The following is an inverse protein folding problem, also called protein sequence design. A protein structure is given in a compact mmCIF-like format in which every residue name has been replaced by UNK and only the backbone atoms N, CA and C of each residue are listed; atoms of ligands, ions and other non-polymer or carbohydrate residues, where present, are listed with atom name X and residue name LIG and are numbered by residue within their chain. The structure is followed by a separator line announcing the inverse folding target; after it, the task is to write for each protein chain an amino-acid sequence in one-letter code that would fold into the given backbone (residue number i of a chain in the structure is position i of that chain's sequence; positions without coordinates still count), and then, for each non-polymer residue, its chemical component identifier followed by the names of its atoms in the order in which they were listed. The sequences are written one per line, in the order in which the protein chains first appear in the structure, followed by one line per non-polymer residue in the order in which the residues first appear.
data_IF_746641990017
#
_entry.id   IF_746641990017
#
_cell.length_a   1.000
_cell.length_b   1.000
_cell.length_c   1.000
_cell.angle_alpha   90.00
_cell.angle_beta   90.00
_cell.angle_gamma   90.00
#
_symmetry.space_group_name_H-M   'P 1'
#
loop_
_entity.id
_entity.type
_entity.pdbx_description
1 polymer ?
#
# COMPACT_ATOMS: atom_id res chain seq x y z
N UNK A 1 -38.01 -0.36 -34.78
CA UNK A 1 -36.92 -0.25 -34.93
C UNK A 1 -36.25 0.01 -33.19
N UNK A 2 -35.60 -1.31 -32.63
CA UNK A 2 -35.20 -0.82 -31.15
C UNK A 2 -33.95 -0.28 -30.74
N UNK A 3 -33.46 0.51 -30.00
CA UNK A 3 -32.40 1.03 -29.68
C UNK A 3 -31.74 0.16 -28.60
N UNK A 4 -30.66 -0.43 -28.69
CA UNK A 4 -29.86 -1.54 -28.00
C UNK A 4 -29.59 -0.62 -26.91
N UNK A 5 -29.66 -1.18 -25.59
CA UNK A 5 -29.31 -1.18 -24.58
C UNK A 5 -28.10 -1.42 -23.87
N UNK A 6 -27.24 -0.14 -24.67
CA UNK A 6 -25.91 -0.17 -24.30
C UNK A 6 -25.40 0.15 -22.77
N UNK A 7 -26.18 -0.37 -21.81
CA UNK A 7 -25.79 -0.17 -20.41
C UNK A 7 -25.09 -0.90 -19.65
N UNK A 8 -24.15 -0.54 -19.46
CA UNK A 8 -22.98 -1.63 -18.80
C UNK A 8 -23.57 -2.29 -17.48
N UNK A 9 -23.51 -3.77 -17.63
CA UNK A 9 -23.99 -4.40 -16.52
C UNK A 9 -23.28 -4.64 -15.45
N UNK A 10 -22.70 -3.62 -15.09
CA UNK A 10 -21.80 -3.77 -13.89
C UNK A 10 -21.74 -2.16 -13.05
N UNK A 11 -21.42 -1.84 -11.99
CA UNK A 11 -21.43 -0.62 -11.63
C UNK A 11 -20.06 -0.38 -11.06
N UNK A 12 -19.25 0.83 -10.82
CA UNK A 12 -17.59 1.18 -10.92
C UNK A 12 -17.70 0.34 -9.23
N UNK A 13 -18.60 0.77 -8.64
CA UNK A 13 -18.23 -0.29 -7.19
C UNK A 13 -17.82 -1.40 -7.82
N UNK A 14 -18.71 -2.35 -8.23
CA UNK A 14 -19.12 -3.63 -8.29
C UNK A 14 -17.33 -4.28 -9.36
N UNK A 15 -16.70 -3.77 -10.35
CA UNK A 15 -15.57 -3.44 -11.08
C UNK A 15 -14.90 -3.62 -10.24
N UNK A 16 -14.42 -2.15 -9.13
CA UNK A 16 -13.49 -2.07 -8.17
C UNK A 16 -13.60 -3.89 -7.29
N UNK A 17 -15.02 -3.78 -6.68
CA UNK A 17 -14.74 -5.27 -6.07
C UNK A 17 -14.26 -6.29 -6.67
N UNK A 18 -14.17 -6.78 -7.96
CA UNK A 18 -14.07 -8.17 -8.39
C UNK A 18 -12.39 -7.57 -9.27
N UNK A 19 -12.02 -6.54 -9.32
CA UNK A 19 -10.55 -6.64 -9.83
C UNK A 19 -9.40 -5.76 -8.69
N UNK A 20 -10.52 -5.95 -7.37
CA UNK A 20 -9.23 -6.15 -6.15
C UNK A 20 -8.75 -7.51 -5.56
N UNK A 21 -7.26 -7.50 -5.88
CA UNK A 21 -6.38 -9.35 -5.84
C UNK A 21 -7.78 -10.05 -4.76
N UNK A 22 -7.73 -11.37 -4.71
CA UNK A 22 -8.13 -11.77 -3.46
C UNK A 22 -7.51 -11.74 -2.20
N UNK A 23 -6.36 -11.31 -2.15
CA UNK A 23 -5.52 -10.79 -0.89
C UNK A 23 -5.84 -9.74 -0.36
N UNK A 24 -6.59 -8.50 -1.29
CA UNK A 24 -7.35 -7.21 -0.94
C UNK A 24 -8.60 -7.46 -0.14
N UNK A 25 -9.47 -8.96 -0.70
CA UNK A 25 -10.83 -8.45 -0.54
C UNK A 25 -11.13 -8.90 0.80
N UNK A 26 -11.97 -8.08 1.34
CA UNK A 26 -12.65 -8.03 2.50
C UNK A 26 -13.25 -9.31 3.38
N UNK A 27 -13.14 -10.62 3.01
CA UNK A 27 -14.09 -11.39 3.08
C UNK A 27 -12.69 -13.09 3.78
N UNK A 28 -12.68 -12.51 5.12
CA UNK A 28 -11.56 -13.60 5.89
C UNK A 28 -11.84 -15.00 5.49
N UNK A 29 -13.10 -15.34 5.11
CA UNK A 29 -13.28 -16.85 5.31
C UNK A 29 -13.04 -17.38 3.63
N UNK A 30 -13.52 -16.12 2.97
CA UNK A 30 -12.37 -16.75 0.96
C UNK A 30 -11.13 -16.64 1.11
N UNK A 31 -10.49 -15.80 1.87
CA UNK A 31 -8.64 -15.77 2.19
C UNK A 31 -8.89 -17.16 2.72
N UNK A 32 -9.30 -17.64 3.83
CA UNK A 32 -8.92 -18.88 4.44
C UNK A 32 -9.24 -19.93 3.59
N UNK A 33 -10.22 -19.74 2.82
CA UNK A 33 -10.31 -21.40 1.94
C UNK A 33 -9.31 -21.28 0.59
N UNK A 34 -9.12 -20.28 0.50
CA UNK A 34 -7.87 -19.86 -0.98
C UNK A 34 -6.63 -20.46 -0.27
N UNK A 35 -6.49 -19.88 0.73
CA UNK A 35 -5.07 -19.86 1.38
C UNK A 35 -4.33 -21.03 1.06
N UNK A 36 -3.02 -20.94 1.00
CA UNK A 36 -2.30 -22.19 0.80
C UNK A 36 -0.85 -21.78 1.87
N UNK A 37 -0.35 -22.59 2.73
CA UNK A 37 0.93 -21.99 3.41
C UNK A 37 1.68 -21.76 3.09
N UNK A 38 2.56 -20.52 3.32
CA UNK A 38 4.14 -19.72 2.53
C UNK A 38 4.97 -20.33 3.06
N UNK A 39 5.88 -21.29 2.16
CA UNK A 39 6.87 -22.26 2.95
C UNK A 39 8.00 -21.63 1.68
N UNK A 40 9.27 -21.92 1.97
CA UNK A 40 10.21 -21.56 1.35
C UNK A 40 11.12 -20.25 1.06
N UNK A 41 10.82 -19.63 2.38
CA UNK A 41 11.15 -18.16 2.16
C UNK A 41 11.92 -18.23 3.18
N UNK A 42 13.37 -16.71 3.51
CA UNK A 42 14.18 -16.48 4.03
C UNK A 42 13.64 -15.47 5.27
N UNK A 43 14.13 -16.23 6.59
CA UNK A 43 13.72 -15.39 8.03
C UNK A 43 15.22 -14.60 8.28
N UNK A 44 15.43 -13.75 8.44
CA UNK A 44 16.89 -12.42 8.95
C UNK A 44 16.51 -11.97 9.93
N UNK A 45 17.07 -12.03 11.15
CA UNK A 45 16.52 -11.68 12.58
C UNK A 45 18.14 -10.31 12.53
N UNK A 46 18.12 -9.57 13.59
CA UNK A 46 19.29 -8.91 13.61
C UNK A 46 19.60 -9.63 15.04
N UNK A 47 19.42 -10.57 14.99
CA UNK A 47 19.64 -11.20 16.40
C UNK A 47 20.39 -12.24 16.36
N UNK A 48 20.66 -12.65 14.80
CA UNK A 48 20.90 -13.53 13.84
C UNK A 48 20.76 -14.84 14.43
N UNK A 49 18.89 -15.13 15.42
CA UNK A 49 18.50 -16.45 15.40
C UNK A 49 17.54 -17.01 13.88
N UNK A 50 18.26 -18.50 13.65
CA UNK A 50 17.52 -19.00 12.60
C UNK A 50 16.39 -19.08 13.31
N UNK A 51 15.28 -19.04 12.40
CA UNK A 51 13.66 -19.11 12.21
C UNK A 51 13.05 -20.42 11.66
N UNK A 52 12.23 -20.97 11.76
CA UNK A 52 11.30 -21.97 10.08
C UNK A 52 11.24 -21.10 9.19
N UNK A 53 11.31 -21.26 8.16
CA UNK A 53 10.88 -20.38 7.20
C UNK A 53 9.26 -20.72 6.18
N UNK A 54 8.21 -20.77 8.03
CA UNK A 54 7.05 -20.66 7.77
C UNK A 54 6.14 -19.39 7.97
N UNK A 55 5.16 -19.38 7.51
CA UNK A 55 4.32 -18.01 8.28
C UNK A 55 3.78 -18.24 9.49
N UNK A 56 3.83 -19.41 10.07
CA UNK A 56 3.83 -19.72 10.98
C UNK A 56 4.55 -19.46 12.30
N UNK A 57 5.82 -20.04 11.87
CA UNK A 57 7.14 -19.46 12.97
C UNK A 57 7.15 -18.04 13.14
N UNK A 58 6.72 -17.69 11.03
CA UNK A 58 6.79 -15.91 11.81
C UNK A 58 6.01 -15.39 12.44
N UNK A 59 4.69 -15.76 12.58
CA UNK A 59 3.55 -14.96 13.62
C UNK A 59 3.81 -15.41 14.82
N UNK A 60 4.58 -16.61 15.03
CA UNK A 60 4.68 -16.92 16.84
C UNK A 60 5.64 -15.95 17.32
N UNK A 61 6.88 -15.70 16.24
CA UNK A 61 7.68 -14.62 16.88
C UNK A 61 7.52 -13.05 16.75
N UNK A 62 6.55 -12.47 15.63
CA UNK A 62 5.66 -11.11 15.79
C UNK A 62 4.94 -11.30 17.00
N UNK A 63 4.24 -12.15 17.26
CA UNK A 63 3.05 -11.74 18.44
C UNK A 63 3.97 -12.03 19.71
N UNK A 64 5.13 -12.46 19.78
CA UNK A 64 5.39 -12.77 20.73
C UNK A 64 5.44 -11.44 21.98
N UNK A 65 4.70 -11.71 23.44
CA UNK A 65 5.23 -10.26 24.11
C UNK A 65 6.30 -9.52 24.60
N UNK A 66 7.59 -10.51 24.27
CA UNK A 66 8.90 -9.55 24.56
C UNK A 66 9.70 -8.99 23.34
N UNK A 67 8.78 -9.18 22.07
CA UNK A 67 8.86 -8.56 20.43
C UNK A 67 8.52 -7.52 20.78
N UNK A 68 8.34 -6.16 21.58
CA UNK A 68 7.80 -4.79 21.74
C UNK A 68 8.01 -4.11 20.91
N UNK A 69 8.91 -3.89 19.90
CA UNK A 69 9.26 -3.16 18.74
C UNK A 69 9.76 -4.03 17.89
N UNK A 70 9.08 -4.95 16.97
CA UNK A 70 9.17 -5.34 16.09
C UNK A 70 9.12 -4.30 14.59
N UNK A 71 10.19 -4.20 13.77
CA UNK A 71 10.30 -4.21 12.67
C UNK A 71 10.50 -5.20 11.56
N UNK A 72 9.74 -5.29 10.64
CA UNK A 72 10.00 -6.49 9.51
C UNK A 72 9.23 -6.04 7.99
N UNK A 73 10.92 -6.16 7.40
CA UNK A 73 10.44 -6.00 5.98
C UNK A 73 10.17 -7.29 5.20
N UNK A 74 9.05 -7.01 4.37
CA UNK A 74 9.02 -8.39 3.25
C UNK A 74 9.19 -7.94 2.30
N UNK A 75 10.18 -8.77 1.62
CA UNK A 75 11.06 -8.54 0.19
C UNK A 75 10.30 -9.46 -0.49
N UNK A 76 10.34 -9.12 -2.13
CA UNK A 76 10.10 -10.37 -3.20
C UNK A 76 9.91 -9.43 -4.28
N UNK A 77 9.33 -10.66 -5.39
CA UNK A 77 9.20 -9.91 -6.91
C UNK A 77 7.91 -9.91 -7.00
N UNK A 78 7.40 -9.18 -7.78
CA UNK A 78 5.89 -8.66 -8.12
C UNK A 78 5.23 -10.34 -8.29
N UNK A 79 4.15 -10.56 -7.34
CA UNK A 79 3.38 -11.94 -7.79
C UNK A 79 4.24 -13.24 -6.68
N UNK A 80 5.41 -12.76 -5.65
CA UNK A 80 6.11 -13.75 -4.51
C UNK A 80 4.84 -13.70 -3.30
N UNK A 81 3.74 -13.67 -3.21
CA UNK A 81 2.96 -13.72 -2.62
C UNK A 81 3.06 -13.10 -0.92
N UNK A 82 3.67 -11.78 -1.29
CA UNK A 82 3.75 -10.46 -0.12
C UNK A 82 2.52 -10.21 0.72
N UNK A 83 1.99 -9.58 -0.12
CA UNK A 83 0.58 -9.31 0.06
C UNK A 83 -0.37 -10.47 0.89
N UNK A 84 0.20 -11.69 0.10
CA UNK A 84 -1.13 -12.74 0.57
C UNK A 84 -0.25 -12.93 2.35
N UNK A 85 1.09 -12.64 2.47
CA UNK A 85 1.50 -13.04 3.53
C UNK A 85 1.54 -12.04 4.79
N UNK A 86 1.08 -10.83 4.37
CA UNK A 86 0.80 -9.61 5.44
C UNK A 86 -0.69 -9.73 5.52
N UNK A 87 -1.11 -10.26 4.79
CA UNK A 87 -3.07 -10.62 5.05
C UNK A 87 -3.25 -11.66 5.81
N UNK A 88 -2.84 -12.44 5.83
CA UNK A 88 -2.49 -14.13 6.71
C UNK A 88 -1.98 -13.94 7.46
N UNK A 89 -1.02 -12.33 8.16
CA UNK A 89 -0.78 -12.30 9.19
C UNK A 89 -1.68 -11.47 10.12
N UNK A 90 -2.28 -10.23 9.36
CA UNK A 90 -3.39 -9.95 9.88
C UNK A 90 -4.57 -11.15 10.38
N UNK A 91 -5.17 -11.66 9.51
CA UNK A 91 -6.23 -12.60 9.83
C UNK A 91 -6.01 -13.07 11.16
N UNK A 92 -4.77 -13.78 10.76
CA UNK A 92 -4.27 -14.72 12.51
C UNK A 92 -4.03 -14.08 13.72
N UNK A 93 -3.84 -12.13 13.37
CA UNK A 93 -3.09 -11.80 14.58
C UNK A 93 -4.11 -11.73 15.82
N UNK A 94 -3.24 -11.54 17.08
CA UNK A 94 -4.03 -11.22 17.53
C UNK A 94 -5.91 -10.19 18.07
N UNK A 95 -6.70 -11.06 18.40
CA UNK A 95 -7.96 -9.90 18.51
C UNK A 95 -8.10 -8.72 19.62
N UNK A 96 -7.09 -8.83 20.49
CA UNK A 96 -6.87 -7.80 21.51
C UNK A 96 -5.97 -6.99 21.33
N UNK A 97 -5.00 -7.09 19.81
CA UNK A 97 -4.32 -5.51 19.22
C UNK A 97 -4.85 -4.79 18.58
N UNK A 98 -4.75 -3.94 18.49
CA UNK A 98 -5.06 -2.84 17.41
C UNK A 98 -4.19 -3.11 15.90
N UNK A 99 -5.24 -3.76 14.97
CA UNK A 99 -4.54 -4.28 13.89
C UNK A 99 -4.63 -3.21 12.66
N UNK A 100 -3.61 -2.76 12.03
CA UNK A 100 -3.92 -1.30 10.99
C UNK A 100 -3.29 -1.68 9.82
N UNK A 101 -3.96 -2.14 8.34
CA UNK A 101 -3.32 -2.33 7.01
C UNK A 101 -3.46 -1.19 6.36
N UNK A 102 -2.09 -0.62 6.28
CA UNK A 102 -1.93 0.62 5.77
C UNK A 102 -1.43 0.44 3.61
N UNK A 103 -2.51 0.33 2.73
CA UNK A 103 -2.44 0.44 1.68
C UNK A 103 -1.39 1.71 0.81
N UNK A 104 -0.59 1.54 0.09
CA UNK A 104 0.11 2.47 -0.84
C UNK A 104 -0.80 2.62 -2.16
N UNK A 105 -1.65 3.84 -1.50
CA UNK A 105 -3.04 4.23 -2.35
C UNK A 105 -2.43 4.96 -3.48
N UNK A 106 -1.81 6.30 -2.79
CA UNK A 106 -1.35 7.38 -3.67
C UNK A 106 0.02 7.46 -3.14
N UNK A 107 0.79 7.08 -2.51
CA UNK A 107 2.02 7.56 -1.26
C UNK A 107 2.07 8.55 -1.09
N UNK A 108 1.19 9.03 -0.62
CA UNK A 108 1.18 9.92 0.40
C UNK A 108 1.07 10.42 1.43
N UNK A 109 1.55 11.19 2.03
CA UNK A 109 1.76 10.83 4.00
C UNK A 109 -0.24 11.47 4.07
N UNK A 110 -0.46 12.51 3.48
CA UNK A 110 -2.01 12.69 3.73
C UNK A 110 -3.15 11.40 3.14
N UNK A 111 -2.94 10.62 2.14
CA UNK A 111 -3.25 9.27 1.54
C UNK A 111 -3.18 8.35 3.26
N UNK A 112 -1.85 8.03 3.85
CA UNK A 112 -2.08 7.38 5.08
C UNK A 112 -2.59 7.73 5.84
N UNK A 113 -2.63 9.10 6.82
CA UNK A 113 -2.99 9.48 7.52
C UNK A 113 -4.99 9.42 7.43
N UNK A 114 -5.34 9.47 6.14
CA UNK A 114 -6.84 9.46 6.00
C UNK A 114 -7.05 8.12 5.83
N UNK A 115 -6.72 6.73 5.56
CA UNK A 115 -6.62 5.09 5.96
C UNK A 115 -6.29 5.37 7.49
N UNK A 116 -5.71 5.53 8.44
CA UNK A 116 -5.35 5.50 9.77
C UNK A 116 -7.01 5.82 10.29
N UNK A 117 -7.41 7.24 10.20
CA UNK A 117 -8.21 7.76 10.70
C UNK A 117 -10.03 7.02 10.23
N UNK A 118 -9.80 6.14 8.87
CA UNK A 118 -11.15 5.29 8.76
C UNK A 118 -10.97 4.26 9.51
N UNK A 119 -9.63 3.76 9.90
CA UNK A 119 -9.77 2.56 10.47
C UNK A 119 -9.86 2.44 12.07
N UNK A 120 -9.31 3.45 12.75
CA UNK A 120 -9.56 3.76 14.26
C UNK A 120 -10.84 4.62 14.27
N UNK A 121 -11.78 4.87 13.55
CA UNK A 121 -13.07 5.28 13.54
C UNK A 121 -13.06 6.35 14.54
N UNK A 122 -14.75 6.73 14.63
CA UNK A 122 -15.15 7.92 15.18
C UNK A 122 -14.20 8.60 16.49
N UNK A 123 -13.89 7.39 17.35
CA UNK A 123 -13.88 7.93 18.87
C UNK A 123 -11.83 8.55 18.86
N UNK A 124 -11.53 8.34 17.33
CA UNK A 124 -9.69 8.96 17.52
C UNK A 124 -10.16 9.69 16.26
N UNK A 125 -11.03 10.18 15.68
CA UNK A 125 -11.52 11.08 14.51
C UNK A 125 -11.14 12.95 14.98
N UNK A 126 -10.61 13.36 16.01
CA UNK A 126 -10.65 14.07 16.57
C UNK A 126 -8.48 14.65 16.60
N UNK A 127 -7.56 13.09 16.49
CA UNK A 127 -6.22 13.08 16.23
C UNK A 127 -6.28 13.80 14.70
N UNK A 128 -7.15 13.99 13.98
CA UNK A 128 -7.31 13.63 12.65
C UNK A 128 -7.85 15.19 11.89
N UNK A 129 -8.57 15.90 13.09
CA UNK A 129 -9.50 17.28 12.59
C UNK A 129 -8.70 18.25 12.05
N UNK A 130 -6.90 18.21 12.21
CA UNK A 130 -6.09 19.39 11.49
C UNK A 130 -5.22 18.83 10.04
N UNK A 131 -5.54 17.52 10.08
CA UNK A 131 -5.21 17.31 8.72
C UNK A 131 -6.13 17.85 7.43
N UNK A 132 -7.21 18.06 7.60
CA UNK A 132 -7.39 19.11 6.37
C UNK A 132 -6.99 20.13 5.96
N UNK A 133 -6.31 21.22 7.32
CA UNK A 133 -5.83 22.44 7.27
C UNK A 133 -4.25 22.54 6.53
N UNK A 134 -3.89 21.11 6.94
CA UNK A 134 -2.10 20.62 6.15
C UNK A 134 -2.27 20.21 4.99
N UNK A 135 -2.20 20.87 4.06
CA UNK A 135 -1.50 21.00 2.21
C UNK A 135 -2.10 20.11 1.72
N UNK A 136 -3.51 20.52 1.33
CA UNK A 136 -3.91 20.32 0.08
C UNK A 136 -3.29 21.58 -0.59
N UNK A 137 -2.10 21.35 -0.97
CA UNK A 137 -1.38 22.52 -2.24
C UNK A 137 -2.68 22.86 -3.09
N UNK A 138 -3.21 24.21 -3.12
CA UNK A 138 -3.73 24.70 -3.90
C UNK A 138 -4.37 24.08 -5.23
N UNK A 139 -4.85 24.05 -6.12
CA UNK A 139 -4.32 23.64 -7.45
C UNK A 139 -3.46 24.48 -8.07
N UNK A 140 -3.26 25.15 -7.57
CA UNK A 140 -2.05 26.93 -7.81
C UNK A 140 -1.04 25.98 -7.45
N UNK A 141 -0.78 25.60 -5.97
CA UNK A 141 0.18 24.78 -5.79
C UNK A 141 0.91 23.56 -6.62
N UNK A 142 -0.32 23.29 -6.73
CA UNK A 142 0.00 21.75 -7.29
C UNK A 142 0.65 22.33 -9.02
N UNK A 143 -0.25 22.96 -9.52
CA UNK A 143 0.59 24.09 -11.11
C UNK A 143 1.94 23.86 -10.65
N UNK A 144 2.00 25.22 -9.59
CA UNK A 144 3.47 25.20 -9.52
C UNK A 144 4.64 24.26 -9.46
N UNK A 145 4.41 22.86 -8.58
CA UNK A 145 4.91 22.09 -8.23
C UNK A 145 5.25 21.25 -9.26
N UNK A 146 4.10 20.97 -10.33
CA UNK A 146 4.25 20.70 -12.01
C UNK A 146 5.26 21.06 -12.72
N UNK A 147 5.19 22.49 -12.64
CA UNK A 147 5.93 23.74 -13.30
C UNK A 147 7.43 23.07 -13.06
N UNK A 148 7.57 23.16 -11.67
CA UNK A 148 8.88 23.27 -11.18
C UNK A 148 9.76 21.67 -11.22
N UNK A 149 8.80 20.99 -11.36
CA UNK A 149 9.53 19.83 -11.41
C UNK A 149 9.87 19.22 -13.14
N UNK A 150 8.77 19.71 -14.12
CA UNK A 150 8.94 19.48 -15.76
C UNK A 150 9.92 20.73 -15.73
N UNK A 151 10.20 21.47 -15.50
CA UNK A 151 11.74 22.20 -15.28
C UNK A 151 12.94 21.73 -14.87
N UNK A 152 13.06 20.98 -14.34
CA UNK A 152 14.28 20.02 -13.51
C UNK A 152 14.32 18.89 -14.42
N UNK A 153 13.15 18.15 -14.93
CA UNK A 153 13.35 17.01 -15.72
C UNK A 153 13.73 17.81 -17.33
N UNK A 154 13.19 19.23 -17.45
CA UNK A 154 14.02 18.90 -18.55
C UNK A 154 15.58 20.08 -18.79
N UNK A 155 16.26 20.07 -17.64
CA UNK A 155 17.11 20.92 -17.74
C UNK A 155 18.25 19.42 -18.13
N UNK A 156 19.13 20.03 -18.92
CA UNK A 156 20.14 19.73 -19.37
C UNK A 156 20.98 18.60 -18.65
N UNK A 157 21.31 18.80 -17.25
CA UNK A 157 21.94 18.00 -16.36
C UNK A 157 21.01 17.09 -15.61
N UNK A 158 19.26 16.47 -15.99
CA UNK A 158 18.56 15.43 -15.39
C UNK A 158 18.61 14.44 -16.22
N UNK A 159 19.01 14.03 -17.87
CA UNK A 159 19.83 12.73 -18.12
C UNK A 159 21.12 12.67 -18.03
N UNK A 160 21.63 10.78 -17.51
CA UNK A 160 22.90 10.37 -17.64
C UNK A 160 23.60 10.38 -18.72
N UNK A 161 23.02 10.07 -19.66
CA UNK A 161 23.07 10.59 -21.25
C UNK A 161 22.28 11.68 -21.69
N UNK A 162 23.54 12.67 -22.27
CA UNK A 162 23.01 13.61 -23.22
C UNK A 162 21.63 13.21 -24.24
N UNK A 163 20.24 13.48 -24.08
CA UNK A 163 19.68 13.20 -25.60
C UNK A 163 19.97 13.26 -26.89
N UNK A 164 20.68 14.61 -26.89
CA UNK A 164 21.52 15.22 -28.48
C UNK A 164 20.33 16.19 -28.81
N UNK A 165 19.36 16.70 -28.06
CA UNK A 165 18.22 17.98 -28.99
C UNK A 165 18.55 19.33 -27.52
N UNK A 166 19.86 19.54 -27.06
CA UNK A 166 19.87 20.29 -25.48
C UNK A 166 20.24 21.89 -26.53
N UNK A 167 20.70 21.55 -27.77
CA UNK A 167 20.80 22.81 -28.58
C UNK A 167 19.12 23.78 -29.05
N UNK A 168 18.20 22.63 -29.06
CA UNK A 168 17.29 23.54 -29.48
C UNK A 168 16.57 23.80 -28.74
N UNK A 169 16.57 23.71 -27.76
CA UNK A 169 16.06 24.42 -26.28
C UNK A 169 16.77 25.93 -25.51
N UNK A 170 17.15 26.19 -26.62
CA UNK A 170 18.57 27.64 -25.98
C UNK A 170 17.73 28.54 -26.69
N UNK A 171 16.74 28.77 -27.39
CA UNK A 171 16.56 30.36 -27.98
C UNK A 171 15.45 30.78 -27.27
#
# INVERSE_FOLDING_TARGET
MSEAMHGACWTEDRAHAVLRSVALANNEAEFLAVHQPIRDFQISTTTGDSMEPTDEALLADLSNPETRYGFCIVEGEPGAGKSHLIRWLDVKWNKDDLVMLIERADGSLIGTLRQLRSQLGERYAHLFENLAQSVEASFDGRVKLFHANLAASLSPNFFESPIGDEEWCGT
#
